data_IF_229286985349
#
_entry.id   IF_229286985349
#
_cell.length_a   1.000
_cell.length_b   1.000
_cell.length_c   1.000
_cell.angle_alpha   90.00
_cell.angle_beta   90.00
_cell.angle_gamma   90.00
#
_symmetry.space_group_name_H-M   'P 1'
#
loop_
_entity.id
_entity.type
_entity.pdbx_description
1 polymer ?
#
# COMPACT_ATOMS: atom_id res chain seq x y z
N UNK A 1 -6.57 4.15 -39.74
CA UNK A 1 -5.51 3.35 -39.89
C UNK A 1 -4.25 3.71 -39.82
N UNK A 2 -3.53 5.23 -39.55
CA UNK A 2 -2.32 5.58 -39.13
C UNK A 2 -1.97 5.45 -37.48
N UNK A 3 -3.36 5.48 -36.77
CA UNK A 3 -2.93 5.81 -35.47
C UNK A 3 -2.01 3.96 -34.63
N UNK A 4 -2.68 3.01 -35.50
CA UNK A 4 -2.77 1.27 -34.81
C UNK A 4 -1.14 1.25 -35.84
N UNK A 5 -0.83 1.70 -36.86
CA UNK A 5 0.59 1.65 -37.09
C UNK A 5 1.69 2.16 -35.87
N UNK A 6 1.62 3.51 -35.70
CA UNK A 6 2.18 4.26 -35.10
C UNK A 6 2.39 3.59 -33.43
N UNK A 7 1.11 3.36 -32.94
CA UNK A 7 1.24 2.66 -32.02
C UNK A 7 1.99 0.60 -32.34
N UNK A 8 2.04 0.26 -33.07
CA UNK A 8 2.42 -1.18 -32.86
C UNK A 8 4.28 -0.80 -33.59
N UNK A 9 4.51 0.51 -34.00
CA UNK A 9 5.98 0.73 -34.20
C UNK A 9 6.83 1.53 -32.92
N UNK A 10 5.64 1.84 -32.10
CA UNK A 10 6.18 2.64 -30.88
C UNK A 10 6.23 1.46 -29.49
N UNK A 11 5.35 0.66 -29.74
CA UNK A 11 5.41 -1.31 -29.15
C UNK A 11 7.25 -1.50 -29.72
N UNK A 12 7.52 -1.81 -30.64
CA UNK A 12 8.13 -2.34 -31.21
C UNK A 12 10.05 -2.13 -30.95
N UNK A 13 9.43 -0.65 -30.57
CA UNK A 13 11.01 0.10 -30.47
C UNK A 13 12.04 -0.72 -28.92
N UNK A 14 10.74 -1.20 -28.27
CA UNK A 14 11.78 -2.33 -26.82
C UNK A 14 11.29 -3.34 -26.98
N UNK A 15 11.06 -3.81 -28.09
CA UNK A 15 10.11 -5.54 -28.15
C UNK A 15 9.05 -5.41 -27.59
N UNK A 16 8.45 -4.77 -27.22
CA UNK A 16 6.91 -5.34 -26.48
C UNK A 16 6.10 -6.00 -27.06
N UNK A 17 6.30 -5.32 -28.75
CA UNK A 17 5.24 -5.85 -29.46
C UNK A 17 5.43 -7.20 -29.84
N UNK A 18 7.11 -7.74 -29.69
CA UNK A 18 7.55 -9.00 -29.75
C UNK A 18 7.38 -9.79 -28.95
N UNK A 19 7.34 -9.41 -27.70
CA UNK A 19 7.39 -10.02 -26.48
C UNK A 19 5.57 -10.49 -26.10
N UNK A 20 4.52 -10.03 -26.80
CA UNK A 20 3.15 -9.86 -27.04
C UNK A 20 2.75 -11.06 -28.04
N UNK A 21 3.53 -10.81 -29.11
CA UNK A 21 3.07 -11.98 -29.80
C UNK A 21 3.23 -13.41 -29.48
N UNK A 22 4.81 -13.03 -29.21
CA UNK A 22 5.42 -14.68 -28.22
C UNK A 22 4.78 -14.93 -27.17
N UNK A 23 4.38 -14.45 -25.99
CA UNK A 23 4.08 -14.53 -25.33
C UNK A 23 2.68 -13.90 -24.59
N UNK A 24 1.57 -14.05 -25.52
CA UNK A 24 0.26 -14.04 -25.97
C UNK A 24 -0.80 -14.04 -24.89
N UNK A 25 -0.53 -15.12 -24.28
CA UNK A 25 -1.47 -15.49 -22.76
C UNK A 25 -1.36 -14.92 -21.64
N UNK A 26 0.18 -14.43 -21.34
CA UNK A 26 0.64 -13.60 -19.79
C UNK A 26 0.17 -12.18 -20.51
N UNK A 27 0.58 -11.72 -22.48
CA UNK A 27 0.38 -10.11 -22.09
C UNK A 27 -1.19 -9.83 -22.31
N UNK A 28 -1.81 -10.66 -22.67
CA UNK A 28 -3.66 -10.63 -22.71
C UNK A 28 -4.07 -10.23 -21.47
N UNK A 29 -3.44 -11.71 -19.61
CA UNK A 29 -3.55 -11.60 -18.53
C UNK A 29 -3.15 -10.09 -18.15
N UNK A 30 -1.69 -9.26 -18.68
CA UNK A 30 -1.55 -7.97 -18.11
C UNK A 30 -2.21 -6.57 -18.67
N UNK A 31 -2.50 -7.14 -19.90
CA UNK A 31 -3.42 -6.24 -20.81
C UNK A 31 -4.49 -5.70 -20.52
N UNK A 32 -5.05 -6.78 -20.50
CA UNK A 32 -6.69 -6.97 -20.88
C UNK A 32 -7.61 -7.45 -19.84
N UNK A 33 -6.50 -8.39 -18.69
CA UNK A 33 -7.26 -9.12 -17.28
C UNK A 33 -7.74 -8.18 -16.38
N UNK A 34 -6.72 -7.28 -16.14
CA UNK A 34 -6.85 -6.05 -15.36
C UNK A 34 -6.37 -6.86 -14.06
N UNK A 35 -5.79 -5.77 -12.95
CA UNK A 35 -6.28 -6.51 -11.46
C UNK A 35 -7.04 -6.94 -10.76
N UNK A 36 -6.98 -8.12 -10.00
CA UNK A 36 -7.92 -8.77 -9.14
C UNK A 36 -8.72 -7.48 -8.42
N UNK A 37 -9.73 -7.91 -7.77
CA UNK A 37 -10.08 -7.28 -6.64
C UNK A 37 -9.28 -7.04 -5.46
N UNK A 38 -9.55 -5.72 -4.66
CA UNK A 38 -8.83 -5.61 -3.78
C UNK A 38 -9.69 -6.68 -2.71
N UNK A 39 -8.71 -7.33 -1.27
CA UNK A 39 -9.89 -7.63 -0.32
C UNK A 39 -9.15 -7.57 1.06
N UNK A 40 -9.36 -7.68 2.05
CA UNK A 40 -9.08 -7.25 3.13
C UNK A 40 -7.71 -8.46 3.43
N UNK A 41 -8.03 -9.49 3.11
CA UNK A 41 -7.04 -11.08 3.06
C UNK A 41 -5.77 -10.55 2.27
N UNK A 42 -5.96 -10.13 1.01
CA UNK A 42 -5.22 -10.13 0.30
C UNK A 42 -3.92 -8.61 0.34
N UNK A 43 -4.75 -7.66 0.86
CA UNK A 43 -4.07 -6.83 1.80
C UNK A 43 -3.23 -6.77 2.64
N UNK A 44 -3.51 -7.50 3.68
CA UNK A 44 -2.96 -7.84 4.80
C UNK A 44 -1.97 -8.80 4.06
N UNK A 45 -1.75 -9.56 3.81
CA UNK A 45 -0.96 -10.82 2.90
C UNK A 45 0.15 -9.89 2.54
N UNK A 46 -0.06 -8.82 1.84
CA UNK A 46 0.44 -7.86 0.66
C UNK A 46 1.94 -7.37 2.26
N UNK A 47 1.59 -7.00 3.10
CA UNK A 47 2.81 -6.12 3.89
C UNK A 47 3.28 -6.87 5.25
N UNK A 48 5.13 -7.35 4.64
CA UNK A 48 5.83 -7.33 5.55
C UNK A 48 6.41 -6.72 6.39
N UNK A 49 6.21 -7.55 7.76
CA UNK A 49 6.33 -6.73 9.08
C UNK A 49 7.54 -7.14 9.83
N UNK A 50 8.24 -5.76 9.83
CA UNK A 50 9.73 -5.84 10.33
C UNK A 50 9.91 -4.96 11.49
N UNK A 51 9.59 -5.81 12.75
CA UNK A 51 9.63 -6.12 14.18
C UNK A 51 11.47 -5.67 14.56
N UNK A 52 11.08 -5.14 15.97
CA UNK A 52 12.27 -4.84 16.64
C UNK A 52 12.57 -6.41 17.61
N UNK A 53 13.92 -6.48 18.56
CA UNK A 53 14.24 -7.90 19.08
C UNK A 53 13.12 -8.31 19.84
N UNK A 54 12.56 -9.89 19.61
CA UNK A 54 11.85 -10.62 20.63
C UNK A 54 12.54 -10.42 22.18
N UNK A 55 11.71 -9.87 23.26
CA UNK A 55 11.36 -9.81 24.43
C UNK A 55 11.74 -8.12 25.01
N UNK A 56 11.57 -7.47 23.75
CA UNK A 56 12.40 -6.07 23.59
C UNK A 56 10.50 -5.59 24.28
N UNK A 57 10.48 -4.45 24.85
CA UNK A 57 9.32 -3.51 25.34
C UNK A 57 8.98 -3.19 23.55
N UNK A 58 9.71 -2.79 22.67
CA UNK A 58 9.00 -2.55 21.65
C UNK A 58 8.50 -3.73 20.83
N UNK A 59 9.17 -4.38 20.45
CA UNK A 59 8.00 -5.77 19.94
C UNK A 59 7.35 -5.80 20.93
N UNK A 60 6.78 -5.71 22.10
CA UNK A 60 5.11 -5.85 22.97
C UNK A 60 4.39 -4.38 22.01
N UNK A 61 4.98 -3.69 22.26
CA UNK A 61 4.00 -2.59 21.64
C UNK A 61 3.54 -3.07 19.68
N UNK A 62 4.81 -3.13 19.12
CA UNK A 62 4.18 -3.55 17.90
C UNK A 62 3.68 -4.57 17.12
N UNK A 63 3.58 -5.57 18.36
CA UNK A 63 2.56 -6.60 18.31
C UNK A 63 1.37 -6.40 18.52
N UNK A 64 0.67 -5.63 19.21
CA UNK A 64 -0.35 -4.49 19.27
C UNK A 64 -0.79 -4.14 18.58
N UNK A 65 0.18 -3.02 17.82
CA UNK A 65 -0.04 -2.08 16.69
C UNK A 65 -0.56 -3.09 15.41
N UNK A 66 0.26 -3.60 15.52
CA UNK A 66 -0.08 -5.21 13.80
C UNK A 66 -1.58 -5.88 14.52
N UNK A 67 -1.55 -6.28 15.49
CA UNK A 67 -3.02 -6.64 15.72
C UNK A 67 -3.91 -5.80 15.41
N UNK A 68 -3.93 -4.42 16.27
CA UNK A 68 -5.25 -2.90 16.08
C UNK A 68 -4.84 -2.76 13.93
N UNK A 69 -4.03 -3.09 13.56
CA UNK A 69 -3.62 -2.80 12.36
C UNK A 69 -4.46 -3.85 11.56
N UNK A 70 -4.93 -5.05 11.90
CA UNK A 70 -5.17 -6.05 11.20
C UNK A 70 -6.72 -6.15 11.58
N UNK A 71 -7.39 -5.94 12.71
CA UNK A 71 -8.47 -5.38 13.51
C UNK A 71 -9.35 -4.69 12.39
N UNK A 72 -8.47 -3.49 12.39
CA UNK A 72 -8.80 -2.08 11.84
C UNK A 72 -9.02 -2.67 10.09
N UNK A 73 -8.23 -3.01 9.42
CA UNK A 73 -8.76 -3.79 8.07
C UNK A 73 -9.78 -4.09 8.08
N UNK A 74 -10.19 -5.27 8.87
CA UNK A 74 -11.47 -5.79 8.26
C UNK A 74 -12.41 -4.98 8.80
N UNK A 75 -12.52 -4.14 9.99
CA UNK A 75 -13.46 -3.70 10.74
C UNK A 75 -13.72 -2.65 10.36
N UNK A 76 -12.95 -1.44 9.38
CA UNK A 76 -13.51 -0.28 9.09
C UNK A 76 -12.88 0.12 7.93
N UNK A 77 -12.15 -0.57 6.74
CA UNK A 77 -11.83 -0.22 5.62
C UNK A 77 -12.65 -0.48 4.64
N UNK A 78 -13.47 0.50 4.34
CA UNK A 78 -14.83 0.04 3.83
C UNK A 78 -15.87 0.76 4.00
N UNK A 79 -15.81 1.51 5.08
CA UNK A 79 -16.73 2.99 5.20
C UNK A 79 -16.67 4.31 5.11
N UNK A 80 -15.47 4.51 5.59
CA UNK A 80 -14.57 5.69 5.46
C UNK A 80 -13.41 5.90 4.83
N UNK A 81 -12.76 5.32 4.82
CA UNK A 81 -11.55 4.76 3.97
C UNK A 81 -11.71 3.37 3.41
N UNK A 82 -11.39 3.21 2.03
CA UNK A 82 -11.62 1.84 1.16
C UNK A 82 -10.05 1.13 1.41
N UNK A 83 -10.32 0.09 1.22
CA UNK A 83 -9.03 -0.62 0.90
C UNK A 83 -7.85 0.00 0.08
N UNK A 84 -8.45 0.38 -1.34
CA UNK A 84 -7.75 0.80 -2.30
C UNK A 84 -7.32 1.98 -1.84
N UNK A 85 -7.65 3.10 -0.91
CA UNK A 85 -7.09 4.80 -0.20
C UNK A 85 -5.88 3.93 0.12
N UNK A 86 -6.01 3.21 1.30
CA UNK A 86 -4.58 2.11 2.38
C UNK A 86 -3.87 1.92 1.46
N UNK A 87 -3.88 1.18 0.03
CA UNK A 87 -2.86 0.57 -0.82
C UNK A 87 -2.58 1.87 -1.67
N UNK A 88 -3.18 2.77 -2.05
CA UNK A 88 -2.86 4.10 -2.52
C UNK A 88 -1.94 4.87 -1.09
N UNK A 89 -1.91 4.57 -0.17
CA UNK A 89 -1.20 5.34 0.94
C UNK A 89 0.34 4.27 0.98
N UNK A 90 0.14 3.38 1.25
CA UNK A 90 1.52 3.13 1.20
C UNK A 90 1.96 2.81 0.23
N UNK A 91 1.64 2.14 -1.24
CA UNK A 91 2.48 1.86 -2.27
C UNK A 91 2.72 3.18 -3.28
N UNK A 92 1.67 3.91 -3.43
CA UNK A 92 1.49 4.84 -4.39
C UNK A 92 0.67 4.10 -5.51
N UNK A 93 0.22 2.59 -5.95
CA UNK A 93 -0.50 2.06 -6.60
C UNK A 93 -2.08 2.04 -5.87
N UNK A 94 -3.12 2.24 -7.02
CA UNK A 94 -4.62 1.83 -6.99
C UNK A 94 -4.96 0.13 -7.11
N UNK A 95 -4.00 -0.48 -7.28
CA UNK A 95 -4.28 -2.03 -7.04
C UNK A 95 -3.16 -2.79 -7.06
N UNK A 96 -3.15 -3.96 -6.85
CA UNK A 96 -1.92 -4.97 -6.56
C UNK A 96 -1.95 -5.75 -8.23
N UNK A 97 -0.36 -5.52 -8.53
CA UNK A 97 0.17 -5.65 -9.85
C UNK A 97 -0.15 -6.75 -10.32
N UNK A 98 -0.80 -7.64 -11.34
CA UNK A 98 -1.19 -8.93 -11.71
C UNK A 98 -0.19 -10.26 -11.55
N UNK A 99 0.68 -9.66 -11.58
CA UNK A 99 2.02 -10.39 -10.81
C UNK A 99 2.81 -9.97 -9.64
N UNK A 100 2.21 -9.03 -9.12
CA UNK A 100 2.43 -8.91 -7.38
C UNK A 100 3.59 -7.47 -7.87
N UNK A 101 4.11 -7.22 -6.64
CA UNK A 101 5.18 -6.16 -6.16
C UNK A 101 6.27 -6.77 -6.26
N UNK A 102 7.19 -5.83 -7.19
CA UNK A 102 9.07 -6.64 -6.96
C UNK A 102 9.29 -7.30 -5.86
N UNK A 103 9.42 -6.17 -5.21
CA UNK A 103 9.12 -6.06 -3.37
C UNK A 103 8.09 -5.56 -2.65
N UNK A 104 7.25 -6.44 -1.64
CA UNK A 104 6.37 -6.47 -0.78
C UNK A 104 6.53 -5.70 0.15
N UNK A 105 5.46 -4.04 0.46
CA UNK A 105 5.17 -3.42 0.65
C UNK A 105 5.34 -3.88 2.47
N UNK A 106 6.50 -3.09 3.12
CA UNK A 106 6.66 -3.05 4.58
C UNK A 106 6.26 -2.49 5.81
N UNK A 107 5.83 -2.86 6.67
CA UNK A 107 5.08 -2.66 7.93
C UNK A 107 6.58 -1.99 9.13
N UNK A 108 6.85 -0.98 9.05
CA UNK A 108 7.61 -0.17 10.83
C UNK A 108 7.04 1.03 11.28
N UNK A 109 7.19 1.19 12.69
CA UNK A 109 6.69 1.47 13.78
C UNK A 109 7.62 2.69 13.98
N UNK A 110 6.63 3.93 14.88
CA UNK A 110 6.73 5.17 15.10
C UNK A 110 7.11 4.95 16.68
N UNK A 111 8.50 4.76 16.99
CA UNK A 111 8.92 5.04 18.43
C UNK A 111 9.45 5.96 18.71
N UNK A 112 10.07 7.30 17.94
CA UNK A 112 10.49 8.02 18.55
C UNK A 112 9.20 8.92 18.40
N UNK A 113 9.46 10.03 19.52
CA UNK A 113 8.44 11.29 19.36
C UNK A 113 9.30 12.53 18.73
N UNK A 114 7.94 13.20 18.41
CA UNK A 114 8.86 14.90 18.12
C UNK A 114 8.19 15.73 18.58
N UNK A 115 9.31 16.38 18.90
CA UNK A 115 9.32 17.75 20.08
C UNK A 115 8.43 17.20 21.30
N UNK A 116 9.01 16.44 21.91
CA UNK A 116 7.96 15.38 22.55
C UNK A 116 7.03 14.76 22.63
N UNK A 117 5.85 15.09 22.01
CA UNK A 117 4.66 15.11 21.75
C UNK A 117 4.65 13.38 20.72
N UNK A 118 3.90 12.23 20.50
CA UNK A 118 3.76 10.95 20.41
C UNK A 118 3.12 11.29 18.82
N UNK A 119 3.46 10.56 18.40
CA UNK A 119 3.13 10.35 16.68
C UNK A 119 2.36 9.47 16.88
N UNK A 120 0.68 10.27 16.51
CA UNK A 120 -0.32 9.35 16.22
C UNK A 120 -0.82 9.34 15.15
N UNK A 121 -0.18 9.66 14.08
CA UNK A 121 -0.70 9.01 12.52
C UNK A 121 0.31 8.31 12.04
N UNK A 122 -0.42 7.72 11.43
CA UNK A 122 0.36 6.52 10.12
C UNK A 122 1.36 7.27 9.74
N UNK A 123 2.48 6.97 8.53
CA UNK A 123 3.16 7.71 7.65
C UNK A 123 3.97 6.56 6.89
N UNK A 124 3.64 7.14 5.49
CA UNK A 124 3.97 6.14 4.46
C UNK A 124 4.86 6.78 3.62
N UNK A 125 5.85 6.30 2.66
CA UNK A 125 7.10 6.35 2.46
C UNK A 125 6.97 5.43 0.95
N UNK A 126 6.09 5.85 -0.27
CA UNK A 126 5.80 5.26 -1.22
C UNK A 126 7.14 4.96 -2.25
N UNK A 127 8.31 5.54 -2.08
CA UNK A 127 9.55 4.97 -2.73
C UNK A 127 9.79 4.11 -2.58
N UNK A 128 10.13 3.75 -0.87
CA UNK A 128 10.42 2.19 -0.41
C UNK A 128 9.13 1.44 0.08
N UNK A 129 8.08 1.82 -0.65
CA UNK A 129 6.64 1.13 0.17
C UNK A 129 6.43 0.81 1.37
N UNK A 130 7.00 2.05 2.25
CA UNK A 130 6.67 1.30 3.61
C UNK A 130 6.07 2.14 4.59
N UNK A 131 4.55 1.62 4.92
CA UNK A 131 3.92 1.75 6.05
C UNK A 131 4.29 2.02 7.66
N UNK A 132 4.49 3.31 8.41
CA UNK A 132 4.65 3.37 9.57
C UNK A 132 3.63 3.33 10.60
N UNK A 133 3.52 2.48 11.55
CA UNK A 133 2.12 2.21 12.48
C UNK A 133 2.44 3.42 13.60
N UNK A 134 1.87 3.90 14.13
CA UNK A 134 1.95 4.42 15.49
C UNK A 134 1.82 3.46 16.12
N UNK A 135 2.60 3.62 17.84
CA UNK A 135 2.53 2.43 18.88
C UNK A 135 1.98 3.36 20.10
N UNK A 136 1.75 1.99 21.23
CA UNK A 136 1.24 2.76 22.50
C UNK A 136 0.11 3.41 22.82
N UNK A 137 -0.83 3.19 21.59
CA UNK A 137 -2.33 3.92 21.79
C UNK A 137 -3.36 2.62 22.07
N UNK A 138 -4.41 2.84 22.68
CA UNK A 138 -5.78 2.55 22.83
C UNK A 138 -6.02 2.34 21.06
N UNK A 139 -7.23 1.11 21.17
CA UNK A 139 -7.06 0.56 20.08
C UNK A 139 -8.86 2.02 19.14
N UNK A 140 -9.38 2.63 19.69
CA UNK A 140 -10.28 3.06 19.52
C UNK A 140 -9.28 4.72 19.03
N UNK A 141 -8.46 4.82 19.47
CA UNK A 141 -7.22 5.95 19.02
C UNK A 141 -6.72 6.02 17.95
N UNK A 142 -6.30 4.73 17.82
CA UNK A 142 -5.58 3.89 16.61
C UNK A 142 -6.21 4.09 15.51
N UNK A 143 -7.93 3.15 15.47
CA UNK A 143 -8.73 3.20 14.56
C UNK A 143 -8.79 5.05 14.14
N UNK A 144 -9.01 5.65 15.11
CA UNK A 144 -9.17 7.70 14.84
C UNK A 144 -8.08 7.72 13.76
N UNK A 145 -6.85 7.46 13.90
CA UNK A 145 -5.86 8.32 13.73
C UNK A 145 -5.86 7.70 11.91
N UNK A 146 -5.82 6.11 11.86
CA UNK A 146 -5.58 5.18 10.93
C UNK A 146 -6.43 5.70 9.83
N UNK A 147 -7.66 5.92 10.22
CA UNK A 147 -9.03 6.38 9.08
C UNK A 147 -8.40 8.07 8.63
N UNK A 148 -8.32 8.72 9.66
CA UNK A 148 -7.89 10.47 9.56
C UNK A 148 -7.15 10.54 8.69
N UNK A 149 -5.59 9.43 8.84
CA UNK A 149 -4.26 9.71 8.22
C UNK A 149 -4.57 9.55 6.70
N UNK A 150 -5.10 8.79 5.93
CA UNK A 150 -4.95 8.66 4.30
C UNK A 150 -5.24 9.73 3.88
N UNK A 151 -6.36 9.98 4.74
CA UNK A 151 -7.95 11.09 3.85
C UNK A 151 -6.91 12.75 4.22
N UNK A 152 -5.87 12.90 4.96
CA UNK A 152 -4.73 14.09 5.36
C UNK A 152 -4.05 13.93 3.87
N UNK A 153 -3.31 13.24 3.82
CA UNK A 153 -2.57 13.25 2.72
C UNK A 153 -2.61 13.50 1.33
N UNK A 154 -4.04 13.01 1.14
CA UNK A 154 -4.87 13.32 -0.20
C UNK A 154 -5.42 14.88 -0.37
N UNK A 155 -5.55 15.42 0.85
CA UNK A 155 -5.98 16.63 0.91
C UNK A 155 -4.98 17.40 0.57
N UNK A 156 -2.96 17.41 1.51
CA UNK A 156 -2.19 17.88 1.53
C UNK A 156 -1.67 17.51 -0.14
N UNK A 157 -1.67 16.51 -0.81
CA UNK A 157 -1.29 16.10 -2.18
C UNK A 157 -2.44 17.12 -2.68
N UNK A 158 -3.06 17.05 -2.97
CA UNK A 158 -4.03 18.04 -3.98
C UNK A 158 -3.92 19.47 -3.62
N UNK A 159 -3.68 19.89 -2.33
CA UNK A 159 -2.81 21.51 -2.97
C UNK A 159 -1.75 21.76 -3.42
N UNK A 160 -0.87 20.53 -3.55
CA UNK A 160 0.24 20.93 -4.41
C UNK A 160 0.21 20.70 -5.48
N UNK A 161 -0.72 20.70 -6.44
CA UNK A 161 -0.76 20.38 -8.01
C UNK A 161 -1.57 21.88 -8.53
#
# INVERSE_FOLDING_TARGET
>A
MYLCERLKTGLETLGVLNAIKEHSSIMEELFCGGPPPLSAASLLDLFSVHYSLKGSNRRALEEVAVTYWRDWIIEFAGESVTLQDVLVFASGASAIPVFGFKENPNIIFLHENIDGNRRMFPEANTCTMTLKLPVGQEYDEFCHFMTTGPILLYLIAIEKV
#
